data_IF_610993769633
#
_entry.id   IF_610993769633
#
_cell.length_a   1.000
_cell.length_b   1.000
_cell.length_c   1.000
_cell.angle_alpha   90.00
_cell.angle_beta   90.00
_cell.angle_gamma   90.00
#
_symmetry.space_group_name_H-M   'P 1'
#
loop_
_entity.id
_entity.type
_entity.pdbx_description
1 polymer ?
#
# COMPACT_ATOMS: atom_id res chain seq x y z
N UNK A 1 35.63 27.01 -11.56
CA UNK A 1 35.13 26.26 -12.68
C UNK A 1 34.67 24.87 -11.49
N UNK A 2 33.29 24.93 -11.71
CA UNK A 2 33.34 23.41 -10.99
C UNK A 2 33.60 22.26 -12.18
N UNK A 3 34.28 21.35 -10.75
CA UNK A 3 35.24 20.66 -11.22
C UNK A 3 35.07 19.53 -12.27
N UNK A 4 33.77 18.74 -12.20
CA UNK A 4 32.97 18.17 -12.73
C UNK A 4 31.94 18.61 -13.30
N UNK A 5 31.47 17.70 -14.26
CA UNK A 5 29.87 17.31 -14.89
C UNK A 5 29.06 17.05 -13.98
N UNK A 6 28.76 16.67 -13.13
CA UNK A 6 27.84 16.08 -12.16
C UNK A 6 27.31 16.65 -11.06
N UNK A 7 28.35 17.69 -10.70
CA UNK A 7 28.03 18.93 -9.80
C UNK A 7 27.52 20.53 -10.33
N UNK A 8 28.08 20.18 -12.00
CA UNK A 8 28.22 21.77 -11.87
C UNK A 8 26.97 21.14 -13.03
N UNK A 9 26.42 20.46 -13.74
CA UNK A 9 25.18 20.47 -15.03
C UNK A 9 23.81 20.62 -14.19
N UNK A 10 23.01 21.37 -14.28
CA UNK A 10 21.89 22.01 -13.81
C UNK A 10 20.95 20.61 -13.00
N UNK A 11 20.66 19.49 -14.13
CA UNK A 11 20.51 18.24 -13.89
C UNK A 11 20.56 17.32 -13.12
N UNK A 12 22.28 16.88 -13.69
CA UNK A 12 22.90 15.87 -13.03
C UNK A 12 23.59 16.18 -11.79
N UNK A 13 23.14 17.78 -11.50
CA UNK A 13 23.59 17.83 -10.01
C UNK A 13 22.12 17.54 -9.05
N UNK A 14 21.15 17.70 -9.53
CA UNK A 14 19.78 16.73 -9.04
C UNK A 14 20.02 15.44 -8.69
N UNK A 15 20.53 14.60 -9.85
CA UNK A 15 20.70 13.08 -9.82
C UNK A 15 22.06 13.03 -8.54
N UNK A 16 22.90 13.69 -9.00
CA UNK A 16 24.09 13.22 -8.10
C UNK A 16 23.85 13.39 -6.68
N UNK A 17 23.09 14.61 -6.19
CA UNK A 17 22.99 15.25 -4.72
C UNK A 17 21.76 14.08 -4.12
N UNK A 18 21.20 12.96 -4.80
CA UNK A 18 19.91 12.06 -4.77
C UNK A 18 20.19 11.13 -4.82
N UNK A 19 21.57 10.72 -5.68
CA UNK A 19 21.73 8.78 -5.63
C UNK A 19 23.00 8.94 -5.66
N UNK A 20 24.17 9.58 -5.69
CA UNK A 20 25.76 9.40 -6.10
C UNK A 20 26.53 9.91 -4.55
N UNK A 21 26.21 11.41 -4.36
CA UNK A 21 26.91 11.88 -3.32
C UNK A 21 26.28 11.70 -2.68
N UNK A 22 24.74 11.51 -2.29
CA UNK A 22 23.88 11.28 -1.08
C UNK A 22 24.63 10.96 0.30
N UNK A 23 24.51 11.39 1.59
CA UNK A 23 25.67 11.06 2.83
C UNK A 23 24.38 10.11 3.15
N UNK A 24 24.34 8.93 3.49
CA UNK A 24 23.66 8.29 4.08
C UNK A 24 24.32 7.32 5.41
N UNK A 25 23.47 7.17 6.76
CA UNK A 25 24.19 6.31 7.82
C UNK A 25 24.92 4.97 6.65
N UNK A 26 25.92 4.73 7.61
CA UNK A 26 26.69 3.65 7.02
C UNK A 26 25.75 2.30 7.52
N UNK A 27 25.24 2.14 8.88
CA UNK A 27 24.42 1.26 9.07
C UNK A 27 23.05 0.94 8.91
N UNK A 28 22.74 1.46 8.12
CA UNK A 28 21.29 0.86 7.66
C UNK A 28 20.79 -0.40 7.06
N UNK A 29 19.87 -0.91 7.54
CA UNK A 29 20.02 -2.36 7.15
C UNK A 29 18.95 -2.54 5.98
N UNK A 30 18.65 -4.00 5.47
CA UNK A 30 17.61 -4.47 4.23
C UNK A 30 16.15 -3.87 4.19
N UNK A 31 16.00 -3.70 5.58
CA UNK A 31 14.41 -2.43 5.69
C UNK A 31 14.48 -1.43 5.32
N UNK A 32 15.87 -0.33 4.57
CA UNK A 32 16.05 0.49 3.96
C UNK A 32 15.71 0.39 2.45
N UNK A 33 15.53 -0.63 1.61
CA UNK A 33 15.76 -0.91 0.54
C UNK A 33 14.24 -1.18 0.43
N UNK A 34 13.22 -1.00 0.59
CA UNK A 34 11.68 -1.43 0.97
C UNK A 34 10.98 0.67 -0.33
N UNK A 35 12.35 1.38 -0.04
CA UNK A 35 12.21 2.51 -0.35
C UNK A 35 12.35 2.56 -2.09
N UNK A 36 13.49 2.22 -2.32
CA UNK A 36 13.86 1.88 -4.01
C UNK A 36 13.11 0.41 -4.41
N UNK A 37 12.86 -0.56 -3.56
CA UNK A 37 11.92 -1.46 -4.17
C UNK A 37 10.69 -0.31 -4.48
N UNK A 38 9.50 -0.01 -3.76
CA UNK A 38 8.48 0.37 -4.09
C UNK A 38 8.70 1.38 -5.65
N UNK A 39 9.61 2.36 -5.58
CA UNK A 39 9.86 2.60 -6.91
C UNK A 39 10.32 1.88 -7.79
N UNK A 40 10.81 0.51 -8.05
CA UNK A 40 10.79 0.15 -9.11
C UNK A 40 9.62 -0.80 -9.50
N UNK A 41 8.87 -1.17 -8.20
CA UNK A 41 7.67 -1.52 -8.25
C UNK A 41 6.32 -0.47 -9.23
N UNK A 42 6.77 0.85 -8.40
CA UNK A 42 5.88 2.14 -9.37
C UNK A 42 6.22 1.89 -10.77
N UNK A 43 7.46 1.87 -11.28
CA UNK A 43 8.08 2.10 -12.91
C UNK A 43 7.35 0.45 -13.19
N UNK A 44 7.23 -0.60 -12.99
CA UNK A 44 7.31 -1.57 -13.58
C UNK A 44 5.65 -2.10 -13.80
N UNK A 45 4.43 -1.23 -12.72
CA UNK A 45 3.38 -1.09 -12.79
C UNK A 45 2.86 -0.14 -13.97
N UNK A 46 3.48 0.86 -14.24
CA UNK A 46 3.43 2.17 -15.31
C UNK A 46 3.72 1.77 -16.16
N UNK A 47 4.76 0.52 -16.79
CA UNK A 47 5.29 0.17 -17.88
C UNK A 47 4.09 -0.91 -18.59
N UNK A 48 4.09 -2.09 -17.68
CA UNK A 48 3.16 -2.94 -17.63
C UNK A 48 1.66 -2.38 -18.27
N UNK A 49 1.07 -1.72 -17.30
CA UNK A 49 -0.28 -0.92 -17.55
C UNK A 49 -0.50 -0.31 -18.40
N UNK A 50 0.34 0.84 -19.13
CA UNK A 50 0.62 1.44 -20.46
C UNK A 50 0.11 0.25 -21.59
N UNK A 51 0.88 -1.08 -21.28
CA UNK A 51 0.90 -2.09 -22.35
C UNK A 51 -0.22 -2.95 -22.41
N UNK A 52 -0.90 -3.25 -21.16
CA UNK A 52 -2.29 -3.43 -21.04
C UNK A 52 -3.23 -2.56 -21.99
N UNK A 53 -2.92 -0.80 -21.54
CA UNK A 53 -3.86 -0.20 -21.64
C UNK A 53 -4.32 0.13 -23.58
N UNK A 54 -2.82 -0.45 -24.20
CA UNK A 54 -2.73 -0.35 -25.57
C UNK A 54 -3.92 -1.06 -25.98
N UNK A 55 -4.20 -1.93 -25.37
CA UNK A 55 -4.98 -3.21 -26.04
C UNK A 55 -6.72 -3.74 -25.45
N UNK A 56 -6.49 -2.56 -23.79
CA UNK A 56 -8.34 -2.59 -23.33
C UNK A 56 -9.16 -1.65 -23.30
N UNK A 57 -10.23 -2.47 -23.33
CA UNK A 57 -11.28 -1.31 -23.86
C UNK A 57 -12.34 -1.19 -22.79
N UNK A 58 -12.82 0.37 -21.97
CA UNK A 58 -13.50 0.31 -21.24
C UNK A 58 -15.06 0.34 -21.45
N UNK A 59 -15.15 -0.48 -21.84
CA UNK A 59 -17.10 -0.67 -22.30
C UNK A 59 -17.32 -1.96 -21.55
N UNK A 60 -18.43 -2.05 -20.41
CA UNK A 60 -18.73 -3.59 -20.14
C UNK A 60 -19.57 -4.34 -20.71
N UNK A 61 -19.56 -4.22 -22.11
CA UNK A 61 -19.91 -5.19 -23.03
C UNK A 61 -18.65 -5.98 -24.12
N UNK A 62 -17.43 -5.12 -23.48
CA UNK A 62 -15.96 -5.82 -24.14
C UNK A 62 -15.02 -6.22 -22.70
N UNK A 63 -14.97 -4.89 -22.10
CA UNK A 63 -14.00 -5.38 -20.82
C UNK A 63 -13.77 -6.92 -20.81
N UNK A 64 -14.11 -7.19 -19.90
CA UNK A 64 -13.58 -8.76 -19.80
C UNK A 64 -13.32 -9.77 -21.16
N UNK A 65 -13.78 -9.65 -22.38
CA UNK A 65 -13.47 -9.76 -23.39
C UNK A 65 -12.10 -9.30 -24.07
N UNK A 66 -11.61 -8.11 -23.91
CA UNK A 66 -10.16 -7.20 -24.10
C UNK A 66 -9.53 -7.52 -23.40
N UNK A 67 -9.52 -8.34 -22.09
CA UNK A 67 -8.75 -8.44 -21.02
C UNK A 67 -8.55 -10.33 -21.19
N UNK A 68 -9.35 -11.32 -21.64
CA UNK A 68 -9.23 -12.28 -22.43
C UNK A 68 -8.21 -12.27 -23.55
N UNK A 69 -8.67 -11.53 -24.40
CA UNK A 69 -8.22 -11.22 -25.84
C UNK A 69 -6.32 -11.00 -25.33
N UNK A 70 -6.40 -9.72 -24.34
CA UNK A 70 -5.01 -9.46 -24.03
C UNK A 70 -3.70 -10.66 -24.15
N UNK A 71 -4.95 -11.81 -23.15
CA UNK A 71 -4.33 -13.40 -22.65
C UNK A 71 -4.00 -13.93 -23.93
N UNK A 72 -4.32 -14.40 -24.77
CA UNK A 72 -4.35 -15.28 -25.45
C UNK A 72 -4.15 -14.61 -26.72
N UNK A 73 -3.98 -13.28 -27.18
CA UNK A 73 -3.91 -12.68 -28.77
C UNK A 73 -2.86 -12.10 -29.18
N UNK A 74 -2.26 -11.25 -28.25
CA UNK A 74 -1.78 -10.86 -28.01
C UNK A 74 0.18 -11.08 -27.02
N UNK A 75 0.75 -11.10 -27.88
CA UNK A 75 2.54 -11.47 -28.20
C UNK A 75 2.41 -10.84 -26.67
N UNK A 76 2.82 -12.24 -25.72
CA UNK A 76 3.00 -12.22 -24.17
C UNK A 76 2.24 -11.04 -23.56
N UNK A 77 1.29 -11.10 -23.73
CA UNK A 77 0.06 -10.41 -23.13
C UNK A 77 -0.41 -10.81 -22.12
N UNK A 78 -0.52 -12.46 -22.04
CA UNK A 78 -0.55 -12.83 -20.50
C UNK A 78 0.55 -12.58 -19.33
N UNK A 79 1.50 -12.75 -20.00
CA UNK A 79 2.73 -12.35 -19.29
C UNK A 79 2.57 -11.10 -18.66
N UNK A 80 2.56 -9.89 -19.61
CA UNK A 80 2.21 -8.35 -19.30
C UNK A 80 1.15 -8.50 -18.12
N UNK A 81 0.04 -9.17 -18.17
CA UNK A 81 -1.05 -9.32 -17.71
C UNK A 81 -0.85 -9.83 -15.99
N UNK A 82 0.05 -10.73 -16.29
CA UNK A 82 0.26 -11.73 -14.97
C UNK A 82 1.52 -10.79 -14.15
N UNK A 83 2.61 -9.94 -14.48
CA UNK A 83 3.17 -9.08 -14.30
C UNK A 83 2.31 -8.26 -13.38
N UNK A 84 1.48 -7.38 -14.28
CA UNK A 84 0.70 -6.66 -13.53
C UNK A 84 -0.01 -6.55 -12.49
N UNK A 85 -0.69 -7.92 -12.43
CA UNK A 85 -1.57 -8.27 -11.60
C UNK A 85 -0.90 -8.60 -10.30
N UNK A 86 0.53 -9.39 -10.49
CA UNK A 86 0.99 -10.41 -9.33
C UNK A 86 1.86 -8.76 -8.80
N UNK A 87 2.17 -7.91 -9.68
CA UNK A 87 3.19 -6.55 -9.15
C UNK A 87 2.63 -5.51 -8.43
N UNK A 88 1.14 -5.89 -8.56
CA UNK A 88 0.19 -4.93 -7.63
C UNK A 88 0.59 -5.60 -5.84
N UNK A 89 0.04 -6.97 -6.14
CA UNK A 89 0.50 -7.44 -4.95
C UNK A 89 2.13 -7.30 -3.86
N UNK A 90 2.95 -7.44 -5.13
CA UNK A 90 4.33 -6.92 -4.50
C UNK A 90 4.55 -6.11 -4.13
N UNK A 91 3.53 -4.75 -4.74
CA UNK A 91 3.55 -3.42 -4.39
C UNK A 91 3.76 -3.19 -3.06
N UNK A 92 2.17 -3.61 -2.60
CA UNK A 92 1.46 -4.13 -1.46
C UNK A 92 2.30 -4.67 0.20
N UNK A 93 3.04 -5.67 -0.94
CA UNK A 93 3.80 -6.67 0.57
C UNK A 93 5.31 -5.36 0.67
N UNK A 94 5.71 -4.99 -0.19
CA UNK A 94 6.56 -3.67 0.00
C UNK A 94 6.42 -2.48 0.79
N UNK A 95 5.11 -1.97 0.60
CA UNK A 95 4.54 -0.82 1.39
C UNK A 95 4.38 -0.92 2.72
N UNK A 96 4.09 -2.63 3.03
CA UNK A 96 3.49 -2.74 4.40
C UNK A 96 4.71 -3.01 4.78
N UNK A 97 6.05 -3.71 4.21
CA UNK A 97 7.40 -3.76 5.18
C UNK A 97 7.81 -2.18 5.40
N UNK A 98 7.72 -1.57 4.03
CA UNK A 98 7.66 -0.31 4.19
C UNK A 98 7.86 0.93 5.60
N UNK A 99 6.56 1.08 5.51
CA UNK A 99 5.48 1.06 7.05
C UNK A 99 5.94 0.26 8.32
N UNK A 100 6.33 -0.53 8.58
CA UNK A 100 6.39 -1.90 9.45
C UNK A 100 7.71 -1.02 10.27
N UNK A 101 8.79 -1.11 9.22
CA UNK A 101 10.15 0.07 9.30
C UNK A 101 10.38 1.23 9.82
N UNK A 102 9.16 2.43 9.41
CA UNK A 102 9.24 3.30 9.61
C UNK A 102 8.45 3.85 11.35
N UNK A 103 7.79 2.55 11.45
CA UNK A 103 6.83 2.18 12.89
C UNK A 103 7.70 1.95 13.34
N UNK A 104 8.38 0.85 13.50
CA UNK A 104 9.34 0.10 14.54
C UNK A 104 10.79 1.16 14.62
N UNK A 105 11.21 1.64 13.64
CA UNK A 105 12.68 2.39 13.95
C UNK A 105 11.99 4.14 14.09
N UNK A 106 11.00 4.41 14.43
CA UNK A 106 10.69 5.74 14.68
C UNK A 106 10.82 6.73 13.64
N UNK A 107 10.73 6.08 12.51
CA UNK A 107 10.97 7.41 11.03
C UNK A 107 9.74 8.18 10.69
N UNK A 108 8.38 8.08 11.77
CA UNK A 108 7.35 8.24 11.54
C UNK A 108 7.86 9.88 11.70
N UNK A 109 8.72 9.94 13.10
CA UNK A 109 9.24 11.64 13.56
C UNK A 109 9.42 12.38 12.21
N UNK A 110 10.03 12.40 11.21
CA UNK A 110 10.38 12.93 9.99
C UNK A 110 8.89 12.98 9.48
N UNK A 111 8.27 13.93 10.14
CA UNK A 111 6.58 14.11 10.00
C UNK A 111 6.05 14.72 8.73
N UNK A 112 6.89 15.51 8.00
CA UNK A 112 6.78 15.71 6.00
C UNK A 112 6.80 14.30 5.66
N UNK A 113 7.85 13.80 5.64
CA UNK A 113 7.99 12.47 5.18
C UNK A 113 7.05 11.37 5.39
N UNK A 114 6.56 11.44 6.67
CA UNK A 114 5.70 10.43 6.99
C UNK A 114 4.21 10.46 6.35
N UNK A 115 3.54 11.95 6.42
CA UNK A 115 2.44 12.17 6.23
C UNK A 115 2.05 11.93 4.71
N UNK A 116 3.45 12.69 3.89
CA UNK A 116 3.04 12.39 2.53
C UNK A 116 3.45 10.55 2.21
N UNK A 117 4.05 9.87 2.88
CA UNK A 117 3.85 8.29 2.85
C UNK A 117 2.51 8.17 3.11
N UNK A 118 1.49 8.35 4.42
CA UNK A 118 0.23 8.28 3.96
C UNK A 118 -0.61 8.52 3.10
N UNK A 119 -0.21 9.73 2.34
CA UNK A 119 -0.72 10.13 1.26
C UNK A 119 -0.63 9.21 0.14
N UNK A 120 0.77 8.57 -0.30
CA UNK A 120 1.08 7.45 -0.70
C UNK A 120 0.10 6.23 -0.58
N UNK A 121 -0.07 5.92 0.16
CA UNK A 121 -0.67 4.90 0.83
C UNK A 121 -2.08 4.60 0.24
N UNK A 122 -2.74 5.93 0.81
CA UNK A 122 -4.41 6.36 0.15
C UNK A 122 -4.51 6.14 -1.31
N UNK A 123 -3.67 6.89 -1.94
CA UNK A 123 -3.21 7.13 -3.38
C UNK A 123 -2.84 5.73 -4.38
N UNK A 124 -2.01 4.86 -3.63
CA UNK A 124 -2.13 3.37 -3.96
C UNK A 124 -3.27 2.57 -3.91
N UNK A 125 -3.50 2.46 -2.17
CA UNK A 125 -5.12 1.85 -2.36
C UNK A 125 -6.25 2.22 -3.15
N UNK A 126 -6.33 3.27 -3.40
CA UNK A 126 -7.09 4.27 -4.37
C UNK A 126 -7.12 3.42 -5.86
N UNK A 127 -5.71 3.50 -6.26
CA UNK A 127 -5.24 3.38 -7.72
C UNK A 127 -5.86 1.65 -7.42
N UNK A 128 -5.22 0.47 -7.51
CA UNK A 128 -5.39 -0.60 -7.08
C UNK A 128 -6.70 -1.20 -7.15
N UNK A 129 -7.71 -0.36 -6.13
CA UNK A 129 -9.34 -0.73 -5.87
C UNK A 129 -9.47 -0.39 -7.34
N UNK A 130 -9.66 0.89 -7.72
CA UNK A 130 -10.10 0.77 -9.37
C UNK A 130 -9.96 0.19 -10.45
N UNK A 131 -8.27 -0.23 -10.19
CA UNK A 131 -7.78 -0.97 -11.43
C UNK A 131 -8.38 -2.28 -11.45
N UNK A 132 -8.66 -3.28 -10.21
CA UNK A 132 -9.16 -4.31 -10.01
C UNK A 132 -10.28 -4.30 -10.20
N UNK A 133 -11.58 -3.36 -10.92
CA UNK A 133 -12.78 -3.06 -11.25
C UNK A 133 -12.81 -3.11 -13.11
N UNK A 134 -11.66 -3.28 -13.27
CA UNK A 134 -11.41 -3.17 -14.87
C UNK A 134 -11.31 -4.52 -15.49
N UNK A 135 -11.40 -5.93 -15.27
CA UNK A 135 -11.38 -6.79 -15.86
C UNK A 135 -12.74 -6.92 -15.83
N UNK A 136 -13.80 -6.51 -15.19
CA UNK A 136 -14.97 -6.69 -15.23
C UNK A 136 -15.83 -8.26 -15.38
N UNK A 137 -14.96 -9.06 -13.92
CA UNK A 137 -15.40 -9.80 -13.48
C UNK A 137 -16.50 -10.14 -12.35
N UNK A 138 -16.76 -10.96 -11.87
CA UNK A 138 -18.05 -11.16 -10.48
C UNK A 138 -17.16 -10.59 -9.35
N UNK A 139 -16.27 -10.56 -8.65
CA UNK A 139 -15.34 -10.12 -7.87
C UNK A 139 -15.41 -8.49 -8.08
N UNK A 140 -15.23 -7.93 -9.26
CA UNK A 140 -14.34 -6.84 -10.28
C UNK A 140 -15.57 -6.12 -9.59
N UNK A 141 -16.97 -6.38 -10.21
CA UNK A 141 -17.96 -5.88 -10.13
C UNK A 141 -19.10 -5.87 -8.72
N UNK A 142 -19.26 -6.70 -8.13
CA UNK A 142 -19.71 -7.17 -7.00
C UNK A 142 -18.79 -6.03 -5.84
N UNK A 143 -17.67 -6.48 -5.91
CA UNK A 143 -16.49 -5.51 -4.77
C UNK A 143 -16.77 -4.42 -4.89
N UNK A 144 -16.89 -3.52 -6.50
CA UNK A 144 -17.34 -2.03 -6.38
C UNK A 144 -18.71 -1.36 -6.08
N UNK A 145 -19.58 -3.14 -6.13
CA UNK A 145 -20.73 -1.76 -5.60
C UNK A 145 -21.20 -1.96 -4.18
N UNK A 146 -20.61 -3.17 -3.43
CA UNK A 146 -20.22 -2.90 -2.18
C UNK A 146 -19.78 -2.29 -1.34
N UNK A 147 -18.38 -1.84 -1.89
CA UNK A 147 -17.30 -0.92 -1.35
C UNK A 147 -17.64 0.83 -1.43
N UNK A 148 -17.85 1.17 -2.92
CA UNK A 148 -18.88 2.47 -3.35
C UNK A 148 -19.77 2.65 -2.21
N UNK A 149 -20.72 1.92 -2.41
CA UNK A 149 -21.55 2.05 -1.34
C UNK A 149 -21.59 2.03 -0.31
N UNK A 150 -20.47 1.76 0.32
CA UNK A 150 -20.22 2.26 1.88
C UNK A 150 -20.86 3.76 2.08
N UNK A 151 -20.01 4.51 0.91
CA UNK A 151 -20.44 6.60 1.35
C UNK A 151 -21.92 6.30 0.90
N UNK A 152 -23.00 5.66 1.21
CA UNK A 152 -23.93 6.14 1.16
C UNK A 152 -24.60 6.09 2.88
N UNK A 153 -24.19 5.52 3.72
CA UNK A 153 -23.82 5.54 5.19
C UNK A 153 -23.47 7.28 5.43
N UNK A 154 -23.10 8.02 5.03
CA UNK A 154 -23.05 9.61 5.55
C UNK A 154 -23.83 9.91 5.21
N UNK A 155 -24.40 10.97 6.50
CA UNK A 155 -25.42 11.42 6.67
C UNK A 155 -25.97 12.72 5.57
N UNK A 156 -27.32 12.78 5.42
CA UNK A 156 -27.56 13.97 4.33
C UNK A 156 -27.38 13.60 2.74
N UNK A 157 -25.52 13.97 2.76
CA UNK A 157 -24.93 13.81 1.31
C UNK A 157 -24.58 12.16 0.44
N UNK A 158 -24.78 11.04 1.31
CA UNK A 158 -24.08 9.92 1.03
C UNK A 158 -24.68 9.35 -0.40
N UNK A 159 -25.91 9.50 -0.52
CA UNK A 159 -26.62 8.85 -1.85
C UNK A 159 -26.23 9.60 -2.85
N UNK A 160 -26.36 10.78 -2.78
CA UNK A 160 -25.89 11.85 -3.86
C UNK A 160 -24.90 11.57 -4.13
N UNK A 161 -23.83 11.36 -3.17
CA UNK A 161 -21.88 11.05 -3.76
C UNK A 161 -21.83 9.92 -4.31
N UNK A 162 -22.89 9.15 -3.60
CA UNK A 162 -22.76 7.37 -4.24
C UNK A 162 -22.99 7.44 -6.11
N UNK A 163 -24.54 8.23 -6.02
CA UNK A 163 -25.08 8.48 -7.31
C UNK A 163 -24.03 8.57 -8.21
N UNK A 164 -23.30 10.24 -8.12
CA UNK A 164 -22.23 10.47 -8.67
C UNK A 164 -21.49 10.07 -8.87
N UNK A 165 -20.95 9.45 -7.77
CA UNK A 165 -19.54 8.65 -7.98
C UNK A 165 -19.62 7.50 -9.25
N UNK A 166 -20.66 6.46 -9.33
CA UNK A 166 -21.06 6.24 -10.69
C UNK A 166 -21.61 6.52 -11.66
N UNK A 167 -22.52 7.93 -11.66
CA UNK A 167 -22.64 8.62 -13.15
C UNK A 167 -23.88 7.58 -13.52
N UNK A 168 -24.81 7.53 -12.89
CA UNK A 168 -26.03 6.57 -12.66
C UNK A 168 -26.44 5.76 -11.30
N UNK A 169 -27.72 5.22 -11.55
CA UNK A 169 -28.18 4.35 -10.06
C UNK A 169 -27.65 3.03 -9.64
N UNK A 170 -26.47 2.53 -9.86
CA UNK A 170 -25.74 1.61 -9.61
C UNK A 170 -24.36 1.25 -10.96
N UNK A 171 -23.61 0.53 -10.29
CA UNK A 171 -21.91 0.31 -11.02
C UNK A 171 -22.06 -0.17 -12.67
N UNK A 172 -22.03 0.64 -13.41
CA UNK A 172 -22.02 0.27 -14.89
C UNK A 172 -21.51 1.25 -16.26
N UNK A 173 -21.72 1.27 -17.01
CA UNK A 173 -20.20 1.72 -17.94
C UNK A 173 -19.82 2.98 -18.02
N UNK A 174 -21.10 3.45 -17.33
CA UNK A 174 -20.05 5.47 -16.61
C UNK A 174 -19.34 4.87 -15.58
N UNK A 175 -19.71 4.27 -14.73
CA UNK A 175 -18.58 3.91 -13.59
C UNK A 175 -17.53 3.00 -14.33
N UNK A 176 -17.06 2.33 -15.09
CA UNK A 176 -16.58 1.56 -15.48
C UNK A 176 -15.67 2.48 -16.59
N UNK A 177 -15.99 3.55 -17.20
CA UNK A 177 -15.08 4.06 -18.10
C UNK A 177 -14.60 5.63 -16.98
N UNK A 178 -14.97 5.68 -16.03
CA UNK A 178 -14.32 6.94 -14.83
C UNK A 178 -13.24 6.08 -14.61
N UNK A 179 -13.63 4.87 -13.92
CA UNK A 179 -12.68 4.17 -13.26
C UNK A 179 -10.96 3.91 -13.86
N UNK A 180 -11.25 3.02 -15.03
CA UNK A 180 -10.32 3.33 -16.23
C UNK A 180 -9.05 4.68 -16.36
N UNK A 181 -10.11 5.43 -16.20
CA UNK A 181 -9.38 7.11 -16.21
C UNK A 181 -8.69 7.34 -15.41
N UNK A 182 -9.31 6.98 -14.15
CA UNK A 182 -8.74 7.29 -13.10
C UNK A 182 -7.39 6.54 -12.42
N UNK A 183 -7.56 5.14 -13.03
CA UNK A 183 -6.63 4.23 -12.58
C UNK A 183 -5.75 4.08 -13.65
N UNK A 184 -5.43 4.80 -14.61
CA UNK A 184 -4.43 5.74 -15.92
C UNK A 184 -3.84 7.36 -14.79
N UNK A 185 -4.60 7.96 -14.64
CA UNK A 185 -4.32 9.35 -13.64
C UNK A 185 -3.33 8.72 -12.41
N UNK A 186 -4.00 8.23 -11.71
CA UNK A 186 -3.49 8.31 -10.27
C UNK A 186 -1.66 7.30 -10.37
N UNK A 187 -1.16 6.64 -11.05
CA UNK A 187 -0.02 6.13 -10.94
C UNK A 187 0.94 7.42 -11.46
N UNK A 188 0.64 8.51 -11.83
CA UNK A 188 1.39 9.40 -12.48
C UNK A 188 1.41 10.87 -11.13
N UNK A 189 0.15 10.38 -10.67
CA UNK A 189 0.14 11.47 -9.15
C UNK A 189 0.75 10.62 -8.11
N UNK A 190 1.02 9.10 -8.24
CA UNK A 190 1.98 8.32 -6.95
C UNK A 190 3.65 8.92 -7.51
N UNK A 191 3.45 9.15 -8.72
CA UNK A 191 4.92 9.44 -9.27
C UNK A 191 5.35 11.12 -8.69
N UNK A 192 4.46 12.05 -8.78
CA UNK A 192 4.59 13.37 -8.49
C UNK A 192 4.60 13.43 -7.35
N UNK A 193 3.68 12.73 -6.06
CA UNK A 193 3.75 12.50 -5.17
C UNK A 193 5.12 11.94 -4.11
N UNK A 194 5.51 10.72 -5.01
CA UNK A 194 6.93 9.93 -4.75
C UNK A 194 8.17 11.64 -4.94
N UNK A 195 8.14 12.01 -5.69
CA UNK A 195 9.28 13.13 -5.68
C UNK A 195 9.31 14.30 -4.45
N UNK A 196 7.97 14.10 -4.03
CA UNK A 196 7.85 15.56 -2.87
C UNK A 196 8.09 14.43 -1.44
N UNK A 197 7.76 13.24 -1.85
CA UNK A 197 8.17 12.74 -0.46
C UNK A 197 9.35 12.11 -0.25
N UNK A 198 10.64 12.18 -1.14
CA UNK A 198 12.20 12.22 -0.99
C UNK A 198 12.28 13.37 -0.97
N UNK A 199 11.92 14.22 -1.64
CA UNK A 199 12.37 16.09 -1.14
C UNK A 199 12.17 16.59 0.49
N UNK A 200 11.20 15.75 1.34
CA UNK A 200 10.85 16.26 2.49
C UNK A 200 12.26 14.92 2.91
N UNK A 201 12.49 13.88 2.78
CA UNK A 201 13.23 13.08 2.88
C UNK A 201 14.75 13.50 3.07
N UNK A 202 15.25 14.40 2.19
CA UNK A 202 16.67 14.66 1.50
C UNK A 202 16.96 15.83 2.06
N UNK A 203 16.30 16.42 2.74
CA UNK A 203 16.15 17.77 4.18
C UNK A 203 16.68 17.26 5.20
N UNK A 204 16.53 15.81 5.86
CA UNK A 204 16.96 15.52 7.28
C UNK A 204 17.73 14.31 6.96
N UNK A 205 18.17 13.79 5.41
CA UNK A 205 18.42 12.51 5.51
C UNK A 205 17.68 11.54 6.01
N UNK A 206 18.48 10.45 5.67
CA UNK A 206 17.84 9.09 6.31
C UNK A 206 17.97 9.15 7.79
N UNK A 207 16.71 8.16 8.17
CA UNK A 207 16.97 7.57 9.58
C UNK A 207 18.03 6.51 9.92
N UNK A 208 18.31 5.23 11.08
CA UNK A 208 18.90 4.21 11.03
C UNK A 208 18.54 3.63 12.26
N UNK A 209 19.02 2.33 12.48
CA UNK A 209 18.31 1.54 12.64
C UNK A 209 18.46 1.32 14.34
N UNK A 210 19.80 2.40 14.68
CA UNK A 210 19.95 2.85 16.46
C UNK A 210 18.95 3.60 16.41
N UNK A 211 18.59 4.69 15.80
CA UNK A 211 17.47 5.42 16.22
C UNK A 211 18.59 7.01 16.78
N UNK A 212 19.83 6.68 16.49
CA UNK A 212 20.40 8.12 16.87
C UNK A 212 21.33 8.96 15.92
N UNK A 213 22.03 10.39 16.07
CA UNK A 213 22.49 10.72 15.04
C UNK A 213 23.73 10.16 14.45
N UNK A 214 23.91 9.86 13.37
CA UNK A 214 24.63 8.88 12.34
C UNK A 214 25.48 10.34 11.43
N UNK A 215 25.33 11.61 12.09
CA UNK A 215 26.35 12.47 11.13
C UNK A 215 28.19 12.46 11.43
N UNK A 216 28.36 11.41 12.27
CA UNK A 216 29.89 11.23 12.91
C UNK A 216 30.30 9.78 11.58
N UNK A 217 29.58 9.13 10.83
CA UNK A 217 29.54 7.74 10.21
C UNK A 217 28.62 8.08 9.07
N UNK A 218 28.86 8.64 8.01
CA UNK A 218 27.98 8.68 6.78
C UNK A 218 28.83 8.28 5.37
N UNK A 219 27.83 7.39 4.58
CA UNK A 219 28.78 6.99 3.56
C UNK A 219 28.18 7.40 2.20
N UNK A 220 28.54 7.59 0.90
CA UNK A 220 28.11 8.00 -0.05
C UNK A 220 27.46 6.85 -0.48
N UNK A 221 26.33 7.40 -1.04
CA UNK A 221 25.17 6.32 -1.95
C UNK A 221 25.41 5.35 -2.38
N UNK A 222 26.20 5.86 -3.81
CA UNK A 222 27.11 5.28 -4.54
C UNK A 222 28.38 4.90 -3.96
N UNK A 223 29.19 3.63 -4.12
CA UNK A 223 28.86 2.80 -4.72
C UNK A 223 27.44 1.95 -3.49
N UNK A 224 28.05 1.96 -2.44
CA UNK A 224 27.36 1.20 -1.60
C UNK A 224 25.69 0.93 -1.32
N UNK A 225 25.09 2.02 -1.32
CA UNK A 225 23.43 1.57 -1.35
C UNK A 225 22.89 1.02 -2.73
N UNK A 226 23.66 2.25 -3.73
CA UNK A 226 23.15 1.35 -4.85
C UNK A 226 23.52 -0.52 -5.53
N UNK A 227 24.58 -0.48 -4.57
CA UNK A 227 24.57 -2.28 -5.28
C UNK A 227 23.74 -3.12 -4.27
N UNK A 228 23.37 -2.55 -3.01
CA UNK A 228 22.99 -2.97 -1.75
C UNK A 228 21.59 -3.10 -2.26
N UNK A 229 20.96 -2.29 -2.77
CA UNK A 229 19.29 -1.74 -3.79
C UNK A 229 19.41 -3.11 -4.92
N UNK A 230 20.70 -3.18 -5.83
CA UNK A 230 20.24 -3.98 -7.05
C UNK A 230 20.11 -5.55 -6.42
N UNK A 231 21.22 -5.49 -5.00
CA UNK A 231 20.98 -6.91 -4.61
C UNK A 231 19.51 -7.19 -4.36
N UNK A 232 19.11 -6.23 -3.51
CA UNK A 232 17.72 -5.79 -3.09
C UNK A 232 16.84 -5.91 -3.92
N UNK A 233 16.36 -5.65 -5.69
CA UNK A 233 15.98 -6.22 -6.31
C UNK A 233 15.74 -6.84 -7.42
N UNK A 234 17.38 -8.05 -6.95
CA UNK A 234 17.34 -9.49 -7.56
C UNK A 234 15.98 -10.31 -6.40
N UNK A 235 16.64 -10.30 -5.43
CA UNK A 235 15.71 -10.81 -4.29
C UNK A 235 14.13 -10.64 -4.22
N UNK A 236 14.08 -9.09 -4.40
CA UNK A 236 12.39 -9.19 -4.76
C UNK A 236 12.03 -9.45 -6.50
N UNK A 237 12.85 -9.85 -7.54
CA UNK A 237 12.38 -10.18 -8.72
C UNK A 237 12.33 -12.01 -8.53
N UNK A 238 13.10 -12.48 -7.70
CA UNK A 238 13.18 -14.31 -8.01
C UNK A 238 11.65 -14.24 -7.46
N UNK A 239 10.94 -14.32 -6.18
CA UNK A 239 9.53 -14.68 -5.54
C UNK A 239 8.69 -13.95 -6.38
N UNK A 240 8.65 -12.54 -6.98
CA UNK A 240 7.87 -11.86 -7.95
C UNK A 240 7.63 -13.09 -9.22
N UNK A 241 8.83 -13.04 -9.94
CA UNK A 241 9.20 -13.72 -10.97
C UNK A 241 8.35 -15.27 -10.71
N UNK A 242 8.64 -15.79 -9.94
CA UNK A 242 8.14 -17.13 -9.43
C UNK A 242 6.71 -17.34 -9.51
N UNK A 243 6.10 -16.68 -9.15
CA UNK A 243 4.68 -16.50 -8.78
C UNK A 243 3.88 -16.13 -10.21
N UNK A 244 4.70 -14.76 -11.06
CA UNK A 244 3.87 -14.82 -11.87
C UNK A 244 4.05 -15.48 -13.36
N UNK A 245 4.70 -16.62 -13.09
CA UNK A 245 5.38 -17.40 -13.90
C UNK A 245 4.78 -19.17 -13.84
N UNK A 246 5.11 -19.11 -12.44
CA UNK A 246 4.20 -20.76 -11.80
C UNK A 246 3.25 -21.05 -11.41
N UNK A 247 2.67 -19.67 -10.78
CA UNK A 247 1.41 -19.84 -10.10
C UNK A 247 0.46 -18.32 -10.17
N UNK A 248 0.58 -17.76 -11.57
CA UNK A 248 -0.02 -16.76 -11.70
C UNK A 248 -1.20 -16.26 -10.58
N UNK A 249 -2.12 -17.78 -10.62
CA UNK A 249 -3.81 -16.94 -9.82
C UNK A 249 -3.78 -17.32 -8.35
N UNK A 250 -2.58 -17.42 -8.11
CA UNK A 250 -2.63 -17.84 -6.46
C UNK A 250 -2.60 -17.13 -5.66
N UNK A 251 -2.88 -15.59 -5.91
CA UNK A 251 -3.35 -14.44 -5.05
C UNK A 251 -4.92 -14.00 -5.80
N UNK A 252 -5.04 -14.57 -6.33
CA UNK A 252 -6.67 -13.71 -6.69
C UNK A 252 -7.59 -14.56 -6.76
N UNK A 253 -8.97 -14.17 -6.83
CA UNK A 253 -10.20 -15.03 -6.60
C UNK A 253 -10.46 -15.56 -7.97
N UNK A 254 -10.95 -17.23 -8.06
CA UNK A 254 -11.32 -17.38 -9.24
C UNK A 254 -12.78 -17.20 -9.76
N UNK A 255 -13.81 -16.48 -8.77
CA UNK A 255 -15.34 -15.94 -9.38
C UNK A 255 -14.55 -15.05 -10.07
N UNK A 256 -13.55 -14.30 -10.18
CA UNK A 256 -13.15 -13.34 -10.88
C UNK A 256 -12.66 -13.40 -12.49
N UNK A 257 -12.53 -14.80 -12.73
CA UNK A 257 -12.83 -15.47 -14.04
C UNK A 257 -13.96 -16.07 -14.72
N UNK A 258 -15.42 -15.24 -13.99
CA UNK A 258 -16.49 -15.24 -14.71
C UNK A 258 -16.85 -13.75 -15.18
N UNK A 259 -17.43 -13.50 -16.34
CA UNK A 259 -18.12 -12.32 -16.56
C UNK A 259 -19.28 -11.47 -15.19
N UNK A 260 -18.95 -10.14 -15.33
CA UNK A 260 -19.84 -9.52 -14.42
C UNK A 260 -21.21 -9.89 -14.48
N UNK A 261 -22.32 -10.38 -13.67
CA UNK A 261 -23.59 -10.65 -14.09
C UNK A 261 -24.39 -9.66 -12.84
N UNK A 262 -25.27 -8.59 -12.53
CA UNK A 262 -25.71 -8.04 -12.10
C UNK A 262 -26.81 -8.58 -10.98
N UNK A 263 -27.48 -10.14 -11.63
CA UNK A 263 -28.22 -10.78 -11.12
C UNK A 263 -27.73 -12.11 -10.26
N UNK A 264 -26.58 -12.13 -10.68
CA UNK A 264 -26.12 -13.30 -9.76
C UNK A 264 -24.83 -12.71 -8.81
N UNK A 265 -25.18 -12.79 -7.57
CA UNK A 265 -24.16 -12.58 -6.56
C UNK A 265 -23.34 -13.29 -6.19
N UNK A 266 -22.02 -13.47 -5.96
CA UNK A 266 -21.27 -14.27 -5.64
C UNK A 266 -21.28 -14.85 -3.90
N UNK A 267 -21.00 -16.11 -3.76
CA UNK A 267 -21.22 -16.71 -2.54
C UNK A 267 -20.61 -15.52 -1.19
N UNK A 268 -19.42 -15.66 -1.39
CA UNK A 268 -18.41 -14.30 -0.16
C UNK A 268 -17.81 -13.21 -1.41
N UNK A 269 -18.34 -12.27 -1.09
CA UNK A 269 -17.73 -11.22 -1.50
C UNK A 269 -16.76 -10.43 -0.33
N UNK A 270 -15.32 -10.22 -1.41
CA UNK A 270 -14.72 -9.90 -0.55
C UNK A 270 -13.27 -9.55 -1.53
N UNK A 271 -12.64 -8.00 -0.49
CA UNK A 271 -11.81 -7.58 -1.68
C UNK A 271 -10.60 -8.40 -1.86
N UNK A 272 -9.75 -8.04 -2.86
CA UNK A 272 -8.12 -8.62 -2.55
C UNK A 272 -7.35 -8.24 -1.19
N UNK A 273 -6.62 -9.42 -1.29
CA UNK A 273 -5.44 -9.67 -0.10
C UNK A 273 -5.35 -8.47 0.63
N UNK A 274 -5.15 -7.45 0.34
CA UNK A 274 -4.36 -6.47 0.53
C UNK A 274 -5.19 -5.26 1.07
N UNK A 275 -6.42 -5.58 0.98
CA UNK A 275 -7.48 -4.96 1.81
C UNK A 275 -8.29 -5.70 3.08
N UNK A 276 -7.89 -6.64 3.04
CA UNK A 276 -9.01 -7.96 3.83
C UNK A 276 -8.92 -7.36 5.42
N UNK A 277 -7.37 -6.93 6.15
CA UNK A 277 -7.09 -6.31 7.77
C UNK A 277 -8.06 -4.87 7.74
N UNK A 278 -8.39 -4.61 7.00
CA UNK A 278 -9.50 -3.10 7.17
C UNK A 278 -10.99 -3.60 6.69
N UNK A 279 -11.24 -4.61 5.68
CA UNK A 279 -12.45 -5.23 5.55
C UNK A 279 -13.29 -5.78 6.98
N UNK A 280 -11.78 -6.57 7.76
CA UNK A 280 -12.35 -7.43 9.18
C UNK A 280 -12.90 -6.33 9.63
N UNK A 281 -11.82 -5.26 10.00
CA UNK A 281 -12.37 -3.73 10.72
C UNK A 281 -13.95 -3.73 10.56
N UNK A 282 -13.99 -3.02 9.28
CA UNK A 282 -15.62 -3.05 9.03
C UNK A 282 -16.29 -3.76 9.55
N UNK A 283 -16.83 -5.12 9.37
CA UNK A 283 -17.44 -5.68 9.61
C UNK A 283 -17.55 -6.27 10.88
N UNK A 284 -16.40 -5.74 11.91
CA UNK A 284 -16.79 -5.78 13.46
C UNK A 284 -17.70 -4.79 14.11
N UNK A 285 -17.58 -3.93 13.34
CA UNK A 285 -18.81 -2.72 13.73
C UNK A 285 -20.37 -3.31 13.56
N UNK A 286 -21.59 -3.36 14.19
CA UNK A 286 -22.85 -4.05 13.81
C UNK A 286 -23.31 -2.79 13.72
N UNK A 287 -22.81 -2.07 12.59
CA UNK A 287 -23.88 -0.49 12.52
C UNK A 287 -22.97 0.07 10.88
N UNK A 288 -23.90 0.23 10.06
CA UNK A 288 -23.12 0.73 8.73
C UNK A 288 -21.62 2.00 9.38
N UNK A 289 -22.51 2.91 9.23
CA UNK A 289 -22.00 4.27 9.75
C UNK A 289 -20.50 3.47 10.55
N UNK A 290 -20.57 3.27 11.52
CA UNK A 290 -19.55 2.68 12.40
C UNK A 290 -18.24 2.25 12.04
N UNK A 291 -18.64 0.91 11.03
CA UNK A 291 -18.13 0.11 10.11
C UNK A 291 -17.19 0.99 9.44
N UNK A 292 -18.12 2.33 8.33
CA UNK A 292 -17.45 2.97 7.27
C UNK A 292 -16.29 4.15 8.39
N UNK A 293 -16.27 4.61 9.18
CA UNK A 293 -15.32 5.07 10.03
C UNK A 293 -14.96 5.13 10.56
N UNK A 294 -14.72 3.41 10.90
CA UNK A 294 -13.58 2.48 11.83
C UNK A 294 -12.66 2.06 10.34
N UNK A 295 -13.56 1.69 9.15
CA UNK A 295 -12.50 1.13 7.97
C UNK A 295 -11.34 2.34 7.69
N UNK A 296 -12.14 3.41 7.73
CA UNK A 296 -11.53 4.66 7.38
C UNK A 296 -10.24 5.29 8.46
N UNK A 297 -10.76 4.61 9.78
CA UNK A 297 -9.67 5.09 10.96
C UNK A 297 -8.71 3.95 10.72
N UNK A 298 -8.68 3.05 10.49
CA UNK A 298 -7.71 1.41 10.59
C UNK A 298 -6.30 2.33 9.61
N UNK A 299 -6.66 3.31 8.27
CA UNK A 299 -5.67 3.64 7.48
C UNK A 299 -5.23 5.08 8.13
N UNK A 300 -6.23 6.45 8.36
CA UNK A 300 -6.22 6.89 8.98
C UNK A 300 -5.25 7.25 10.21
N UNK A 301 -5.70 6.37 10.96
CA UNK A 301 -4.77 6.11 12.20
C UNK A 301 -3.08 6.76 11.86
N UNK A 302 -2.66 6.09 10.62
CA UNK A 302 -1.30 6.60 10.71
C UNK A 302 -0.45 7.80 10.78
N UNK A 303 -1.59 8.82 10.41
CA UNK A 303 -1.39 10.16 10.68
C UNK A 303 -1.03 10.79 12.42
N UNK A 304 -1.82 10.21 12.80
CA UNK A 304 -1.43 10.09 14.63
C UNK A 304 -0.59 9.29 15.45
N UNK A 305 0.15 8.83 14.58
CA UNK A 305 1.36 7.70 14.89
C UNK A 305 2.26 8.95 15.55
N UNK A 306 3.22 9.92 15.09
CA UNK A 306 3.67 11.02 15.03
C UNK A 306 3.74 11.76 16.62
N UNK A 307 2.06 11.83 16.81
CA UNK A 307 1.59 12.40 18.46
C UNK A 307 1.40 11.42 19.23
N UNK A 308 1.54 9.86 19.31
CA UNK A 308 1.67 9.07 20.10
C UNK A 308 2.85 8.67 20.61
N UNK A 309 4.06 9.75 20.16
CA UNK A 309 5.19 8.85 20.26
C UNK A 309 5.55 9.51 21.87
N UNK A 310 5.83 8.78 22.75
CA UNK A 310 6.06 9.57 24.00
C UNK A 310 7.77 9.05 24.52
N UNK A 311 8.30 7.77 23.75
CA UNK A 311 9.58 7.47 24.73
C UNK A 311 10.55 8.77 24.13
N UNK A 312 12.06 8.83 25.21
CA UNK A 312 12.67 9.43 24.67
C UNK A 312 13.89 8.95 23.99
N UNK A 313 13.29 7.61 23.65
CA UNK A 313 14.26 6.99 22.27
C UNK A 313 13.92 6.49 21.28
N UNK A 314 14.07 7.34 19.98
CA UNK A 314 13.39 7.40 18.58
C UNK A 314 13.03 5.56 18.29
N UNK A 315 14.21 4.74 18.62
CA UNK A 315 14.02 3.37 17.69
C UNK A 315 13.27 2.66 18.48
N UNK A 316 12.97 1.08 18.23
CA UNK A 316 12.53 0.55 19.52
C UNK A 316 13.75 -0.75 19.63
N UNK A 317 14.88 -0.29 18.94
CA UNK A 317 16.00 -1.51 19.21
C UNK A 317 16.52 -1.94 20.34
N UNK A 318 16.67 -0.78 21.46
CA UNK A 318 16.59 -0.94 22.38
C UNK A 318 15.28 -0.59 23.93
N UNK A 319 14.02 -1.25 23.16
CA UNK A 319 12.94 -1.07 23.82
C UNK A 319 12.09 -2.34 23.76
N UNK A 320 12.35 -3.28 24.42
CA UNK A 320 12.01 -4.86 24.50
C UNK A 320 10.77 -4.85 24.54
N UNK A 321 10.12 -3.90 25.58
CA UNK A 321 8.24 -4.03 25.78
C UNK A 321 7.80 -3.67 24.45
N UNK A 322 8.09 -2.80 23.97
CA UNK A 322 7.67 -2.12 22.56
C UNK A 322 7.68 -2.88 21.55
N UNK A 323 9.19 -3.65 21.17
CA UNK A 323 9.88 -4.89 20.34
C UNK A 323 8.29 -5.83 20.45
N UNK A 324 8.12 -6.26 21.81
CA UNK A 324 6.90 -7.23 22.03
C UNK A 324 5.25 -6.59 21.49
N UNK A 325 4.91 -5.31 21.53
CA UNK A 325 3.86 -5.12 21.21
C UNK A 325 3.67 -4.67 19.67
N UNK A 326 4.83 -4.32 19.29
CA UNK A 326 5.66 -4.33 17.65
C UNK A 326 5.03 -5.55 16.89
N UNK A 327 5.47 -6.61 17.45
CA UNK A 327 4.71 -7.97 16.86
C UNK A 327 3.87 -8.59 17.24
N UNK A 328 3.25 -8.07 18.21
CA UNK A 328 1.89 -8.40 18.62
C UNK A 328 1.09 -7.22 17.84
N UNK A 329 1.20 -6.49 17.34
CA UNK A 329 0.22 -5.31 16.16
C UNK A 329 0.51 -6.05 14.64
N UNK A 330 1.64 -6.88 14.73
CA UNK A 330 2.12 -7.50 13.35
C UNK A 330 0.83 -8.90 13.32
N UNK A 331 1.33 -9.37 13.76
CA UNK A 331 0.58 -10.72 14.46
C UNK A 331 -1.07 -10.14 14.66
N UNK A 332 -1.40 -9.36 14.82
CA UNK A 332 -2.85 -9.10 14.62
C UNK A 332 -3.73 -8.86 13.52
N UNK A 333 -2.52 -7.51 12.77
CA UNK A 333 -2.54 -7.49 11.28
C UNK A 333 -3.11 -8.69 10.43
N UNK A 334 -1.97 -9.81 10.46
CA UNK A 334 -2.08 -10.98 9.97
C UNK A 334 -4.00 -11.69 10.47
N UNK A 335 -4.10 -11.74 11.30
CA UNK A 335 -5.27 -12.26 12.18
C UNK A 335 -6.43 -11.81 11.59
N UNK A 336 -6.53 -10.26 11.33
CA UNK A 336 -7.83 -9.50 11.02
C UNK A 336 -7.53 -9.51 9.12
N UNK A 337 -6.43 -10.08 8.59
CA UNK A 337 -6.26 -10.36 7.19
C UNK A 337 -7.11 -11.90 7.00
N UNK A 338 -6.60 -12.73 7.76
CA UNK A 338 -7.01 -13.79 7.63
C UNK A 338 -8.78 -13.76 7.81
N UNK A 339 -9.04 -13.20 9.22
CA UNK A 339 -10.64 -12.93 9.54
C UNK A 339 -10.88 -12.21 8.60
N UNK A 340 -10.57 -11.39 7.45
CA UNK A 340 -11.17 -10.72 6.67
C UNK A 340 -11.11 -11.75 5.40
N UNK A 341 -10.56 -12.61 5.45
CA UNK A 341 -10.89 -13.87 4.41
C UNK A 341 -11.99 -14.47 4.42
N UNK A 342 -12.69 -14.57 5.98
CA UNK A 342 -13.55 -16.11 6.01
C UNK A 342 -14.93 -15.20 6.20
N UNK A 343 -15.80 -16.27 6.04
CA UNK A 343 -17.67 -15.65 6.59
C UNK A 343 -18.10 -15.16 7.56
N UNK A 344 -19.28 -14.19 7.38
CA UNK A 344 -19.59 -13.49 8.89
C UNK A 344 -20.52 -14.90 9.49
N UNK A 345 -19.80 -15.62 10.36
CA UNK A 345 -20.05 -16.82 11.53
C UNK A 345 -19.18 -16.72 12.21
N UNK A 346 -19.75 -17.53 13.73
CA UNK A 346 -19.47 -17.42 14.71
C UNK A 346 -18.23 -18.97 14.02
N UNK A 347 -17.24 -18.62 14.75
CA UNK A 347 -16.14 -18.18 15.81
C UNK A 347 -15.47 -16.60 15.18
N UNK A 348 -15.42 -16.62 13.35
CA UNK A 348 -14.98 -15.54 13.27
C UNK A 348 -15.32 -13.77 13.76
N UNK A 349 -16.82 -13.93 13.57
CA UNK A 349 -17.62 -12.56 14.52
C UNK A 349 -16.68 -12.07 15.61
N UNK A 350 -16.41 -12.70 16.55
CA UNK A 350 -15.73 -12.30 17.68
C UNK A 350 -14.24 -12.59 17.51
N UNK A 351 -14.08 -13.36 17.04
CA UNK A 351 -12.12 -12.92 16.72
C UNK A 351 -12.16 -11.84 15.82
N UNK A 352 -12.90 -11.32 14.77
CA UNK A 352 -12.93 -10.45 14.09
C UNK A 352 -12.79 -9.19 15.30
N UNK A 353 -13.89 -9.28 15.92
CA UNK A 353 -14.33 -7.70 17.10
C UNK A 353 -12.89 -7.81 17.70
N UNK A 354 -12.69 -8.84 18.70
CA UNK A 354 -11.13 -8.86 19.27
C UNK A 354 -10.04 -8.22 18.96
N UNK A 355 -9.73 -8.84 17.36
CA UNK A 355 -8.75 -8.36 16.53
C UNK A 355 -8.37 -6.80 16.56
N UNK A 356 -10.01 -6.45 15.99
CA UNK A 356 -9.63 -5.01 15.73
C UNK A 356 -10.02 -3.94 16.96
N UNK A 357 -10.61 -4.51 17.95
CA UNK A 357 -9.96 -3.70 19.30
C UNK A 357 -9.05 -3.90 19.80
N UNK A 358 -7.85 -4.59 19.82
CA UNK A 358 -7.05 -4.84 19.90
C UNK A 358 -5.73 -3.94 18.74
N UNK A 359 -6.28 -3.98 17.88
CA UNK A 359 -5.99 -2.97 16.56
C UNK A 359 -5.66 -1.26 17.49
N UNK A 360 -6.16 -1.09 17.37
CA UNK A 360 -6.77 0.14 17.58
C UNK A 360 -6.39 0.18 19.67
N UNK A 361 -6.40 -0.08 20.24
CA UNK A 361 -5.82 -0.35 21.83
C UNK A 361 -4.08 -0.38 21.53
N UNK A 362 -3.74 -1.31 20.68
CA UNK A 362 -2.34 -1.42 20.71
C UNK A 362 -1.72 0.13 20.56
N UNK A 363 -2.26 0.80 19.65
CA UNK A 363 -1.90 1.89 18.50
C UNK A 363 -1.95 3.13 19.55
N UNK A 364 -3.02 3.29 19.98
CA UNK A 364 -3.61 4.47 20.92
C UNK A 364 -2.99 4.44 22.28
N UNK A 365 -3.06 3.83 22.51
CA UNK A 365 -2.93 3.43 24.31
C UNK A 365 -1.62 2.23 24.85
N UNK A 366 -1.36 1.94 24.67
CA UNK A 366 -0.79 0.76 24.93
C UNK A 366 0.90 0.98 24.48
N UNK A 367 1.14 0.92 22.84
CA UNK A 367 2.39 2.05 23.02
C UNK A 367 2.47 3.35 23.49
N UNK A 368 1.95 4.22 23.65
CA UNK A 368 2.38 5.56 24.37
C UNK A 368 2.40 5.20 26.00
N UNK A 369 1.33 4.13 26.14
CA UNK A 369 1.90 3.78 28.07
C UNK A 369 2.98 3.20 28.14
N UNK A 370 3.42 1.99 27.32
CA UNK A 370 4.24 1.45 27.26
C UNK A 370 5.14 2.23 26.94
N UNK A 371 5.84 3.25 26.44
CA UNK A 371 6.82 3.96 26.07
C UNK A 371 7.06 5.04 26.79
N UNK A 372 6.11 5.48 27.84
CA UNK A 372 6.06 6.14 29.03
C UNK A 372 6.71 5.39 30.06
N UNK A 373 6.42 4.19 30.20
CA UNK A 373 6.68 2.91 31.30
C UNK A 373 8.22 2.75 31.30
N UNK A 374 8.56 2.51 29.78
CA UNK A 374 9.88 2.25 29.33
C UNK A 374 10.84 3.37 29.95
N UNK A 375 10.67 4.69 29.50
CA UNK A 375 11.34 5.99 30.04
C UNK A 375 11.73 5.69 31.58
N UNK A 376 10.66 5.88 32.62
CA UNK A 376 10.71 5.39 33.66
C UNK A 376 11.91 4.38 34.41
N UNK A 377 11.79 3.51 33.89
CA UNK A 377 12.73 2.28 34.22
C UNK A 377 14.14 2.46 33.73
N UNK A 378 14.34 3.43 32.45
CA UNK A 378 15.98 3.75 32.32
C UNK A 378 15.71 5.49 32.45
N UNK A 379 15.78 5.98 33.02
CA UNK A 379 15.65 7.29 33.90
C UNK A 379 14.82 7.69 34.52
#
# INVERSE_FOLDING_TARGET
MAPNIRKSHPLLKIVNNSLIDLPSPSNISAWWNFGSLLGICLITQILTGLMLAMHYTADTSLAFSSVAHICRDVQYGWMIRNLHANGASFFFICIYLHIGRGFYYGSYLYKETWNTGVILLLTLMATAFVGYVLPWGQMSFWGATVITNLFSAIPYIGQTLVEWAWGGFSVDNPTLTRFFALHFLLPFLIAGISIVHLTFLHETGSNNPLGIISHCDKIPFHPYFSTKDLLGFTLLSLPFLALAFFTPNLLGDPENFTPANPLVTPPHIKPEWYFLFAYAILRSIPNKLGGVLALAASVLILFTIPLLHKSKMRSMTFRPMSQILFWLLVANLLILTWVGSQPVEHPFIIIGQLASLSYFTILLFLFPITATLENKILY
#
